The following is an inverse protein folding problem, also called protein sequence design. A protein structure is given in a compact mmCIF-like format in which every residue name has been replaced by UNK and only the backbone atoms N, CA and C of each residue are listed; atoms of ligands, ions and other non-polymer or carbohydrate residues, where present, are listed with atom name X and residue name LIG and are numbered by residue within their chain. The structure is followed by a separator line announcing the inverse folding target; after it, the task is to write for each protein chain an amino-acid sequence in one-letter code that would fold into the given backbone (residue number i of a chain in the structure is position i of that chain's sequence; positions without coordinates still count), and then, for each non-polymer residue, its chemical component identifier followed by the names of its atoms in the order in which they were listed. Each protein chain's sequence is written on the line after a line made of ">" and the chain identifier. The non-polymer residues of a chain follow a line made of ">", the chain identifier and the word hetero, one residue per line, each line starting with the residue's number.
data_IF_128554381520
#
_entry.id   IF_128554381520
#
_cell.length_a   1.000
_cell.length_b   1.000
_cell.length_c   1.000
_cell.angle_alpha   90.00
_cell.angle_beta   90.00
_cell.angle_gamma   90.00
#
_symmetry.space_group_name_H-M   'P 1'
#
loop_
_entity.id
_entity.type
_entity.pdbx_description
1 polymer ?
2 non-polymer ?
3 non-polymer ?
4 water ?
#
# COMPACT_ATOMS: atom_id res chain seq x y z
N UNK A 9 -14.29 -12.08 -20.91
CA UNK A 9 -14.43 -10.99 -19.93
C UNK A 9 -13.60 -9.76 -20.33
N UNK A 10 -14.29 -8.64 -20.53
CA UNK A 10 -13.64 -7.37 -20.81
C UNK A 10 -14.36 -6.28 -20.02
N UNK A 11 -13.63 -5.68 -19.08
CA UNK A 11 -14.22 -4.72 -18.16
C UNK A 11 -13.58 -3.34 -18.31
N UNK A 12 -13.99 -2.43 -17.42
CA UNK A 12 -13.46 -1.09 -17.40
C UNK A 12 -13.35 -0.66 -15.94
N UNK A 13 -12.28 0.05 -15.61
CA UNK A 13 -12.16 0.75 -14.32
C UNK A 13 -12.23 2.25 -14.56
N UNK A 14 -13.01 2.93 -13.71
CA UNK A 14 -12.91 4.37 -13.51
C UNK A 14 -12.49 4.62 -12.07
N UNK A 15 -11.85 5.76 -11.82
CA UNK A 15 -11.35 6.04 -10.48
C UNK A 15 -11.71 7.47 -10.09
N UNK A 16 -11.93 7.66 -8.79
CA UNK A 16 -12.12 8.97 -8.21
C UNK A 16 -11.33 9.04 -6.92
N UNK A 17 -10.30 9.91 -6.91
CA UNK A 17 -9.49 10.10 -5.72
C UNK A 17 -10.24 10.99 -4.73
N UNK A 18 -9.94 10.76 -3.44
CA UNK A 18 -10.53 11.46 -2.32
C UNK A 18 -9.39 11.87 -1.38
N UNK A 19 -9.38 13.12 -0.90
CA UNK A 19 -8.46 13.53 0.15
C UNK A 19 -9.26 14.27 1.22
N UNK A 20 -9.12 13.85 2.47
CA UNK A 20 -9.86 14.42 3.58
C UNK A 20 -11.37 14.30 3.40
N UNK A 21 -11.80 13.25 2.70
CA UNK A 21 -13.21 13.05 2.40
C UNK A 21 -13.72 13.94 1.26
N UNK A 22 -12.83 14.71 0.61
CA UNK A 22 -13.23 15.50 -0.54
C UNK A 22 -12.94 14.71 -1.81
N UNK A 23 -13.99 14.45 -2.61
CA UNK A 23 -13.82 13.76 -3.88
C UNK A 23 -13.32 14.73 -4.95
N UNK A 24 -12.36 14.26 -5.75
CA UNK A 24 -11.91 15.01 -6.90
C UNK A 24 -13.11 15.19 -7.82
N UNK A 25 -13.25 16.42 -8.32
CA UNK A 25 -14.35 16.80 -9.19
C UNK A 25 -13.92 16.59 -10.65
N UNK A 26 -14.95 16.31 -11.47
CA UNK A 26 -14.77 15.83 -12.83
C UNK A 26 -13.81 16.77 -13.56
N UNK A 27 -13.88 18.06 -13.24
CA UNK A 27 -13.04 19.02 -13.91
C UNK A 27 -12.11 19.80 -12.98
N UNK A 28 -11.83 19.29 -11.77
CA UNK A 28 -11.21 20.13 -10.75
C UNK A 28 -10.21 19.42 -9.83
N UNK A 29 -10.07 18.10 -9.95
CA UNK A 29 -9.24 17.35 -8.98
C UNK A 29 -9.69 17.64 -7.55
N UNK A 30 -8.81 17.36 -6.60
CA UNK A 30 -9.02 17.79 -5.23
C UNK A 30 -7.79 18.57 -4.79
N UNK A 31 -8.02 19.71 -4.13
CA UNK A 31 -6.94 20.60 -3.73
C UNK A 31 -6.61 20.37 -2.25
N UNK A 32 -5.31 20.39 -1.96
CA UNK A 32 -4.82 20.39 -0.59
C UNK A 32 -3.86 21.58 -0.40
N UNK A 33 -3.87 22.14 0.80
CA UNK A 33 -2.98 23.25 1.12
C UNK A 33 -1.58 22.71 1.31
N UNK A 34 -0.60 23.61 1.16
CA UNK A 34 0.81 23.27 1.40
C UNK A 34 0.98 22.73 2.83
N UNK A 35 0.32 23.37 3.79
CA UNK A 35 0.43 22.96 5.20
C UNK A 35 -0.16 21.56 5.41
N UNK A 36 -1.25 21.24 4.71
CA UNK A 36 -1.85 19.91 4.81
C UNK A 36 -0.89 18.87 4.25
N UNK A 37 -0.28 19.17 3.10
CA UNK A 37 0.71 18.29 2.49
C UNK A 37 1.85 18.02 3.48
N UNK A 38 2.30 19.07 4.16
CA UNK A 38 3.37 18.93 5.13
C UNK A 38 2.98 18.06 6.31
N UNK A 39 1.71 18.14 6.73
CA UNK A 39 1.20 17.38 7.87
C UNK A 39 0.89 15.93 7.49
N UNK A 40 0.76 15.64 6.20
CA UNK A 40 0.26 14.35 5.75
C UNK A 40 -1.24 14.42 5.47
N UNK A 41 -1.68 13.73 4.42
CA UNK A 41 -3.09 13.74 4.05
C UNK A 41 -3.58 12.30 3.83
N UNK A 42 -4.83 12.07 4.24
CA UNK A 42 -5.50 10.79 4.06
C UNK A 42 -6.01 10.71 2.63
N UNK A 43 -5.52 9.73 1.86
CA UNK A 43 -5.90 9.58 0.47
C UNK A 43 -6.68 8.28 0.33
N UNK A 44 -7.79 8.35 -0.42
CA UNK A 44 -8.57 7.18 -0.75
C UNK A 44 -8.88 7.23 -2.23
N UNK A 45 -9.32 6.08 -2.79
CA UNK A 45 -9.67 6.04 -4.20
C UNK A 45 -10.86 5.11 -4.37
N UNK A 46 -11.92 5.61 -5.02
CA UNK A 46 -13.07 4.78 -5.33
C UNK A 46 -12.96 4.32 -6.76
N UNK A 47 -12.95 2.99 -6.93
CA UNK A 47 -12.89 2.35 -8.23
C UNK A 47 -14.32 1.97 -8.61
N UNK A 48 -14.81 2.54 -9.72
CA UNK A 48 -16.03 2.09 -10.35
C UNK A 48 -15.66 1.10 -11.44
N UNK A 49 -16.09 -0.15 -11.27
CA UNK A 49 -15.73 -1.21 -12.19
C UNK A 49 -17.00 -1.71 -12.89
N UNK A 50 -16.79 -2.22 -14.11
CA UNK A 50 -17.83 -2.85 -14.88
C UNK A 50 -17.20 -4.02 -15.65
N UNK A 51 -18.04 -5.00 -16.03
CA UNK A 51 -17.60 -6.10 -16.86
C UNK A 51 -16.54 -6.98 -16.21
N UNK A 52 -16.55 -7.05 -14.87
CA UNK A 52 -15.76 -8.05 -14.15
C UNK A 52 -16.63 -9.28 -13.96
N UNK A 53 -16.00 -10.39 -13.50
CA UNK A 53 -16.70 -11.65 -13.33
C UNK A 53 -17.36 -11.67 -11.95
N UNK A 54 -18.67 -11.95 -11.94
CA UNK A 54 -19.47 -11.85 -10.72
C UNK A 54 -18.91 -12.76 -9.64
N UNK A 55 -18.73 -12.19 -8.45
CA UNK A 55 -18.33 -12.90 -7.25
C UNK A 55 -16.85 -13.26 -7.19
N UNK A 56 -16.05 -12.86 -8.20
CA UNK A 56 -14.66 -13.25 -8.27
C UNK A 56 -13.79 -12.26 -7.51
N UNK A 57 -12.67 -12.78 -6.98
CA UNK A 57 -11.69 -12.00 -6.22
C UNK A 57 -10.71 -11.36 -7.18
N UNK A 58 -10.38 -10.08 -6.91
CA UNK A 58 -9.42 -9.31 -7.70
C UNK A 58 -8.41 -8.72 -6.75
N UNK A 59 -7.13 -8.89 -7.10
CA UNK A 59 -6.05 -8.19 -6.44
C UNK A 59 -5.90 -6.82 -7.08
N UNK A 60 -6.10 -5.78 -6.28
CA UNK A 60 -6.10 -4.41 -6.75
C UNK A 60 -4.87 -3.69 -6.19
N UNK A 61 -4.05 -3.18 -7.11
CA UNK A 61 -2.87 -2.39 -6.76
C UNK A 61 -3.10 -0.96 -7.23
N UNK A 62 -3.04 -0.01 -6.28
CA UNK A 62 -3.13 1.40 -6.56
C UNK A 62 -1.81 2.10 -6.28
N UNK A 63 -1.43 3.03 -7.15
CA UNK A 63 -0.23 3.83 -7.00
C UNK A 63 -0.61 5.30 -7.12
N UNK A 64 0.03 6.14 -6.30
CA UNK A 64 -0.04 7.58 -6.42
C UNK A 64 1.29 8.08 -6.98
N UNK A 65 1.23 8.70 -8.16
CA UNK A 65 2.41 9.17 -8.86
C UNK A 65 2.39 10.70 -8.96
N UNK A 66 3.55 11.31 -8.77
CA UNK A 66 3.77 12.68 -9.20
C UNK A 66 3.56 12.74 -10.72
N UNK A 67 2.84 13.76 -11.18
CA UNK A 67 2.59 13.97 -12.60
C UNK A 67 3.09 15.36 -12.98
N UNK A 68 3.86 15.44 -14.08
CA UNK A 68 4.22 16.73 -14.65
C UNK A 68 4.28 16.59 -16.17
N UNK A 69 3.73 17.58 -16.85
CA UNK A 69 3.76 17.66 -18.31
C UNK A 69 3.16 16.40 -18.91
N UNK A 70 2.13 15.87 -18.23
CA UNK A 70 1.31 14.79 -18.75
C UNK A 70 1.94 13.41 -18.58
N UNK A 71 3.02 13.31 -17.80
CA UNK A 71 3.69 12.04 -17.51
C UNK A 71 3.86 11.86 -16.02
N UNK A 72 3.90 10.60 -15.58
CA UNK A 72 4.32 10.29 -14.21
C UNK A 72 5.82 10.57 -14.09
N UNK A 73 6.20 11.01 -12.88
CA UNK A 73 7.58 11.38 -12.59
C UNK A 73 8.10 10.46 -11.48
N UNK A 74 9.04 9.58 -11.83
CA UNK A 74 9.71 8.73 -10.86
C UNK A 74 8.83 7.59 -10.37
N UNK A 75 9.26 6.96 -9.28
CA UNK A 75 8.52 5.86 -8.68
C UNK A 75 7.33 6.42 -7.91
N UNK A 76 6.31 5.57 -7.73
CA UNK A 76 5.11 5.97 -7.01
C UNK A 76 5.48 6.46 -5.62
N UNK A 77 4.75 7.49 -5.16
CA UNK A 77 4.89 8.02 -3.82
C UNK A 77 4.43 6.97 -2.81
N UNK A 78 3.29 6.34 -3.12
CA UNK A 78 2.80 5.20 -2.33
C UNK A 78 2.17 4.19 -3.28
N UNK A 79 2.22 2.91 -2.88
CA UNK A 79 1.47 1.84 -3.52
C UNK A 79 0.72 1.08 -2.43
N UNK A 80 -0.50 0.64 -2.74
CA UNK A 80 -1.23 -0.24 -1.86
C UNK A 80 -1.86 -1.36 -2.68
N UNK A 81 -1.78 -2.60 -2.17
CA UNK A 81 -2.43 -3.74 -2.78
C UNK A 81 -3.36 -4.36 -1.74
N UNK A 82 -4.60 -4.66 -2.16
CA UNK A 82 -5.54 -5.42 -1.35
C UNK A 82 -6.44 -6.24 -2.27
N UNK A 83 -7.21 -7.17 -1.69
CA UNK A 83 -8.14 -7.97 -2.47
C UNK A 83 -9.56 -7.43 -2.27
N UNK A 84 -10.29 -7.40 -3.39
CA UNK A 84 -11.71 -7.12 -3.39
C UNK A 84 -12.46 -8.24 -4.10
N UNK A 85 -13.77 -8.31 -3.85
CA UNK A 85 -14.64 -9.25 -4.53
C UNK A 85 -15.61 -8.47 -5.40
N UNK A 86 -15.74 -8.90 -6.67
CA UNK A 86 -16.71 -8.31 -7.59
C UNK A 86 -18.14 -8.65 -7.16
N UNK A 87 -19.03 -7.67 -7.34
CA UNK A 87 -20.45 -7.80 -7.06
C UNK A 87 -21.07 -8.92 -7.89
N UNK A 88 -22.31 -9.29 -7.52
CA UNK A 88 -23.05 -10.32 -8.23
C UNK A 88 -23.38 -9.93 -9.66
N UNK A 89 -23.27 -8.64 -10.01
CA UNK A 89 -23.56 -8.17 -11.35
C UNK A 89 -22.29 -8.00 -12.19
N UNK A 90 -21.11 -8.04 -11.55
CA UNK A 90 -19.86 -7.81 -12.24
C UNK A 90 -19.52 -6.32 -12.36
N UNK A 91 -20.37 -5.46 -11.79
CA UNK A 91 -20.17 -4.03 -11.79
C UNK A 91 -20.46 -3.48 -10.40
N UNK A 92 -19.72 -2.45 -10.01
CA UNK A 92 -19.88 -1.88 -8.68
C UNK A 92 -18.75 -0.92 -8.34
N UNK A 93 -18.53 -0.75 -7.02
CA UNK A 93 -17.50 0.14 -6.52
C UNK A 93 -16.71 -0.54 -5.42
N UNK A 94 -15.40 -0.24 -5.42
CA UNK A 94 -14.47 -0.62 -4.37
C UNK A 94 -13.76 0.64 -3.89
N UNK A 95 -13.41 0.71 -2.59
CA UNK A 95 -12.70 1.86 -2.08
C UNK A 95 -11.36 1.42 -1.48
N UNK A 96 -10.29 1.93 -2.08
CA UNK A 96 -8.92 1.75 -1.63
C UNK A 96 -8.60 2.87 -0.66
N UNK A 97 -8.12 2.51 0.54
CA UNK A 97 -7.66 3.50 1.51
C UNK A 97 -6.15 3.39 1.61
N UNK A 98 -5.45 4.47 1.25
CA UNK A 98 -3.99 4.46 1.26
C UNK A 98 -3.42 4.78 2.64
N UNK A 99 -4.25 5.30 3.56
CA UNK A 99 -3.76 5.85 4.80
C UNK A 99 -3.20 7.26 4.60
N UNK A 100 -2.51 7.77 5.62
CA UNK A 100 -1.90 9.08 5.57
C UNK A 100 -0.69 9.02 4.65
N UNK A 101 -0.69 9.94 3.66
CA UNK A 101 0.37 10.05 2.67
C UNK A 101 1.22 11.26 3.01
N UNK A 102 2.53 11.02 3.15
CA UNK A 102 3.49 12.05 3.48
C UNK A 102 4.29 12.48 2.25
N UNK A 103 4.87 13.67 2.31
CA UNK A 103 5.89 14.07 1.35
C UNK A 103 5.36 14.66 0.04
N UNK A 104 4.03 14.83 -0.10
CA UNK A 104 3.50 15.57 -1.24
C UNK A 104 4.01 17.00 -1.18
N UNK A 105 4.40 17.54 -2.34
CA UNK A 105 5.16 18.78 -2.38
C UNK A 105 4.28 19.93 -2.85
N UNK A 106 4.41 21.11 -2.21
CA UNK A 106 3.73 22.32 -2.68
C UNK A 106 3.92 22.57 -4.17
N UNK A 107 2.81 22.93 -4.83
CA UNK A 107 2.81 23.27 -6.24
C UNK A 107 2.86 22.08 -7.21
N UNK A 108 2.82 20.84 -6.67
CA UNK A 108 2.89 19.65 -7.50
C UNK A 108 1.53 18.97 -7.56
N UNK A 109 1.37 18.10 -8.57
CA UNK A 109 0.14 17.37 -8.81
C UNK A 109 0.45 15.88 -8.79
N UNK A 110 -0.50 15.09 -8.28
CA UNK A 110 -0.35 13.66 -8.14
C UNK A 110 -1.60 12.98 -8.69
N UNK A 111 -1.40 11.78 -9.26
CA UNK A 111 -2.50 11.06 -9.89
C UNK A 111 -2.53 9.62 -9.37
N UNK A 112 -3.74 9.08 -9.20
CA UNK A 112 -3.92 7.70 -8.81
C UNK A 112 -4.10 6.85 -10.07
N UNK A 113 -3.30 5.78 -10.14
CA UNK A 113 -3.46 4.67 -11.06
C UNK A 113 -3.97 3.43 -10.31
N UNK A 114 -4.82 2.63 -10.95
CA UNK A 114 -5.33 1.38 -10.38
C UNK A 114 -5.26 0.25 -11.41
N UNK A 115 -4.90 -0.94 -10.93
CA UNK A 115 -4.92 -2.17 -11.72
C UNK A 115 -5.62 -3.26 -10.92
N UNK A 116 -6.63 -3.91 -11.54
CA UNK A 116 -7.31 -5.05 -10.93
C UNK A 116 -6.92 -6.30 -11.71
N UNK A 117 -6.46 -7.31 -10.98
CA UNK A 117 -6.00 -8.58 -11.52
C UNK A 117 -6.77 -9.71 -10.84
N UNK A 118 -7.56 -10.45 -11.62
CA UNK A 118 -8.30 -11.56 -11.02
C UNK A 118 -7.31 -12.54 -10.41
N UNK A 119 -7.67 -13.09 -9.25
CA UNK A 119 -6.91 -14.14 -8.59
C UNK A 119 -6.93 -15.41 -9.46
N UNK A 120 -8.10 -15.72 -10.03
CA UNK A 120 -8.22 -16.88 -10.92
C UNK A 120 -7.90 -16.48 -12.36
N UNK A 121 -7.51 -17.47 -13.17
CA UNK A 121 -7.47 -17.34 -14.63
C UNK A 121 -8.90 -17.32 -15.15
N UNK A 122 -9.26 -16.29 -15.92
CA UNK A 122 -10.63 -16.08 -16.37
C UNK A 122 -10.70 -15.73 -17.86
N UNK A 123 -9.55 -15.55 -18.53
CA UNK A 123 -9.53 -15.11 -19.91
C UNK A 123 -8.80 -16.14 -20.77
N UNK A 124 -9.45 -16.51 -21.89
CA UNK A 124 -8.85 -17.33 -22.93
C UNK A 124 -8.13 -16.42 -23.91
N UNK A 125 -6.81 -16.60 -24.05
CA UNK A 125 -6.00 -15.71 -24.87
C UNK A 125 -5.40 -16.44 -26.08
N UNK A 126 -5.57 -17.77 -26.15
CA UNK A 126 -4.99 -18.55 -27.23
C UNK A 126 -6.08 -19.22 -28.08
N UNK A 127 -7.27 -19.42 -27.50
CA UNK A 127 -8.44 -19.81 -28.26
C UNK A 127 -8.80 -21.29 -28.12
N UNK A 128 -8.41 -21.92 -27.00
CA UNK A 128 -8.71 -23.33 -26.77
C UNK A 128 -9.88 -23.47 -25.80
N UNK A 129 -10.60 -22.36 -25.57
CA UNK A 129 -11.78 -22.31 -24.72
C UNK A 129 -11.43 -22.56 -23.25
N UNK A 130 -10.14 -22.57 -22.91
CA UNK A 130 -9.71 -22.72 -21.52
C UNK A 130 -9.17 -21.38 -21.03
N UNK A 131 -9.52 -20.93 -19.79
CA UNK A 131 -8.97 -19.70 -19.24
C UNK A 131 -7.49 -19.90 -18.91
N UNK A 132 -6.63 -18.99 -19.39
CA UNK A 132 -5.19 -19.16 -19.26
C UNK A 132 -4.55 -17.95 -18.58
N UNK A 133 -5.29 -16.84 -18.46
CA UNK A 133 -4.75 -15.57 -18.00
C UNK A 133 -5.76 -14.88 -17.07
N UNK A 134 -5.24 -14.09 -16.11
CA UNK A 134 -6.12 -13.32 -15.25
C UNK A 134 -6.87 -12.30 -16.11
N UNK A 135 -8.10 -11.94 -15.70
CA UNK A 135 -8.66 -10.69 -16.17
C UNK A 135 -7.87 -9.56 -15.52
N UNK A 136 -7.28 -8.69 -16.35
CA UNK A 136 -6.57 -7.51 -15.88
C UNK A 136 -7.24 -6.29 -16.50
N UNK A 137 -7.72 -5.41 -15.63
CA UNK A 137 -8.25 -4.12 -16.06
C UNK A 137 -7.47 -3.05 -15.32
N UNK A 138 -7.22 -1.92 -16.00
CA UNK A 138 -6.43 -0.87 -15.39
C UNK A 138 -6.93 0.50 -15.82
N UNK A 139 -6.74 1.48 -14.94
CA UNK A 139 -6.94 2.89 -15.25
C UNK A 139 -5.67 3.62 -14.87
N UNK A 140 -4.89 4.01 -15.90
CA UNK A 140 -3.60 4.66 -15.70
C UNK A 140 -3.55 5.88 -16.59
N UNK A 141 -4.36 6.89 -16.25
CA UNK A 141 -4.45 8.10 -17.05
C UNK A 141 -3.81 9.24 -16.27
N UNK A 142 -2.60 9.68 -16.66
CA UNK A 142 -1.93 10.77 -15.95
C UNK A 142 -2.68 12.10 -16.01
N UNK A 143 -3.61 12.23 -16.98
CA UNK A 143 -4.32 13.48 -17.20
C UNK A 143 -5.76 13.43 -16.70
N UNK A 144 -6.14 12.35 -15.96
CA UNK A 144 -7.49 12.25 -15.45
C UNK A 144 -7.63 13.07 -14.17
N UNK A 145 -8.41 14.17 -14.26
CA UNK A 145 -8.61 15.11 -13.16
C UNK A 145 -9.30 14.45 -11.96
N UNK A 146 -10.19 13.50 -12.24
CA UNK A 146 -10.94 12.81 -11.19
C UNK A 146 -10.00 11.97 -10.34
N UNK A 147 -8.79 11.68 -10.86
CA UNK A 147 -7.79 10.91 -10.13
C UNK A 147 -6.67 11.80 -9.59
N UNK A 148 -6.84 13.12 -9.63
CA UNK A 148 -5.73 14.05 -9.44
C UNK A 148 -5.86 14.85 -8.15
N UNK A 149 -4.72 14.86 -7.41
CA UNK A 149 -4.55 15.68 -6.22
C UNK A 149 -3.60 16.80 -6.57
N UNK A 150 -4.01 18.04 -6.25
CA UNK A 150 -3.22 19.22 -6.50
C UNK A 150 -2.85 19.90 -5.18
N UNK A 151 -1.55 20.09 -4.95
CA UNK A 151 -1.07 20.75 -3.75
C UNK A 151 -0.81 22.22 -4.08
N UNK A 152 -1.45 23.11 -3.31
CA UNK A 152 -1.21 24.54 -3.39
C UNK A 152 0.26 24.87 -3.11
N UNK A 153 0.74 25.96 -3.71
CA UNK A 153 2.14 26.33 -3.62
C UNK A 153 2.47 26.92 -2.23
N UNK B 9 27.32 -1.71 4.60
CA UNK B 9 26.53 -1.40 5.82
C UNK B 9 25.51 -2.49 6.15
N UNK B 10 25.47 -2.89 7.42
CA UNK B 10 24.53 -3.88 7.91
C UNK B 10 23.67 -3.24 9.02
N UNK B 11 22.34 -3.28 8.83
CA UNK B 11 21.40 -2.66 9.74
C UNK B 11 20.37 -3.66 10.28
N UNK B 12 19.37 -3.13 11.01
CA UNK B 12 18.35 -3.96 11.64
C UNK B 12 17.02 -3.21 11.69
N UNK B 13 15.92 -3.93 11.43
CA UNK B 13 14.57 -3.41 11.59
C UNK B 13 13.88 -4.18 12.72
N UNK B 14 13.23 -3.44 13.61
CA UNK B 14 12.25 -3.99 14.54
C UNK B 14 10.92 -3.32 14.19
N UNK B 15 9.81 -4.00 14.48
CA UNK B 15 8.51 -3.52 14.06
C UNK B 15 7.52 -3.70 15.21
N UNK B 16 6.57 -2.77 15.27
CA UNK B 16 5.47 -2.80 16.23
C UNK B 16 4.19 -2.44 15.50
N UNK B 17 3.26 -3.40 15.39
CA UNK B 17 1.97 -3.14 14.75
C UNK B 17 1.04 -2.45 15.77
N UNK B 18 0.17 -1.58 15.25
CA UNK B 18 -0.83 -0.87 16.02
C UNK B 18 -2.19 -0.97 15.33
N UNK B 19 -3.26 -1.11 16.14
CA UNK B 19 -4.63 -0.96 15.69
C UNK B 19 -5.36 -0.11 16.73
N UNK B 20 -6.01 1.00 16.31
CA UNK B 20 -6.74 1.88 17.21
C UNK B 20 -5.87 2.56 18.29
N UNK B 21 -4.62 2.87 17.94
CA UNK B 21 -3.70 3.49 18.88
C UNK B 21 -3.23 2.52 19.95
N UNK B 22 -3.60 1.23 19.79
CA UNK B 22 -3.11 0.18 20.65
C UNK B 22 -1.96 -0.51 19.94
N UNK B 23 -0.78 -0.42 20.55
CA UNK B 23 0.41 -1.14 20.12
C UNK B 23 0.33 -2.58 20.59
N UNK B 24 0.82 -3.49 19.75
CA UNK B 24 1.13 -4.86 20.16
C UNK B 24 2.34 -4.85 21.09
N UNK B 25 2.52 -5.93 21.87
CA UNK B 25 3.65 -6.03 22.77
C UNK B 25 4.38 -7.36 22.52
N UNK B 26 5.62 -7.52 23.00
CA UNK B 26 6.30 -8.79 22.73
C UNK B 26 5.62 -9.88 23.55
N UNK B 27 4.79 -9.47 24.52
CA UNK B 27 4.01 -10.41 25.30
C UNK B 27 2.72 -10.85 24.60
N UNK B 28 2.25 -10.10 23.60
CA UNK B 28 1.04 -10.54 22.94
C UNK B 28 0.65 -9.64 21.77
N UNK B 29 0.08 -10.23 20.73
CA UNK B 29 -0.41 -9.43 19.61
C UNK B 29 -1.51 -8.46 20.05
N UNK B 30 -1.72 -7.40 19.26
CA UNK B 30 -2.82 -6.47 19.52
C UNK B 30 -4.13 -7.17 19.15
N UNK B 31 -5.14 -7.01 20.02
CA UNK B 31 -6.40 -7.72 19.90
C UNK B 31 -7.42 -6.82 19.19
N UNK B 32 -8.18 -7.41 18.26
CA UNK B 32 -9.34 -6.75 17.69
C UNK B 32 -10.54 -7.68 17.82
N UNK B 33 -11.73 -7.08 17.94
CA UNK B 33 -12.93 -7.86 18.09
C UNK B 33 -13.31 -8.46 16.74
N UNK B 34 -14.12 -9.52 16.79
CA UNK B 34 -14.64 -10.12 15.58
C UNK B 34 -15.40 -9.11 14.73
N UNK B 35 -16.24 -8.29 15.39
CA UNK B 35 -17.02 -7.28 14.69
C UNK B 35 -16.11 -6.21 14.08
N UNK B 36 -15.02 -5.84 14.76
CA UNK B 36 -14.10 -4.84 14.24
C UNK B 36 -13.43 -5.35 12.97
N UNK B 37 -13.02 -6.63 12.99
CA UNK B 37 -12.45 -7.26 11.81
C UNK B 37 -13.43 -7.20 10.64
N UNK B 38 -14.72 -7.43 10.94
CA UNK B 38 -15.75 -7.41 9.90
C UNK B 38 -15.96 -6.02 9.30
N UNK B 39 -15.80 -4.98 10.13
CA UNK B 39 -16.00 -3.59 9.70
C UNK B 39 -14.76 -3.09 8.95
N UNK B 40 -13.59 -3.70 9.22
CA UNK B 40 -12.32 -3.20 8.76
C UNK B 40 -11.61 -2.45 9.88
N UNK B 41 -10.29 -2.61 9.94
CA UNK B 41 -9.48 -2.00 10.97
C UNK B 41 -8.34 -1.23 10.30
N UNK B 42 -8.01 -0.08 10.86
CA UNK B 42 -6.87 0.69 10.39
C UNK B 42 -5.62 0.16 11.08
N UNK B 43 -4.64 -0.25 10.26
CA UNK B 43 -3.42 -0.88 10.74
C UNK B 43 -2.24 0.05 10.46
N UNK B 44 -1.39 0.25 11.48
CA UNK B 44 -0.13 0.96 11.30
C UNK B 44 0.99 0.08 11.82
N UNK B 45 2.20 0.34 11.35
CA UNK B 45 3.38 -0.38 11.79
C UNK B 45 4.53 0.60 11.99
N UNK B 46 5.09 0.63 13.20
CA UNK B 46 6.24 1.47 13.49
C UNK B 46 7.50 0.62 13.33
N UNK B 47 8.40 1.10 12.46
CA UNK B 47 9.67 0.47 12.21
C UNK B 47 10.72 1.23 13.02
N UNK B 48 11.39 0.51 13.92
CA UNK B 48 12.56 1.03 14.60
C UNK B 48 13.79 0.48 13.89
N UNK B 49 14.53 1.37 13.22
CA UNK B 49 15.67 0.98 12.40
C UNK B 49 16.96 1.43 13.08
N UNK B 50 18.04 0.67 12.84
CA UNK B 50 19.40 1.05 13.21
C UNK B 50 20.34 0.59 12.10
N UNK B 51 21.51 1.22 12.01
CA UNK B 51 22.55 0.82 11.07
C UNK B 51 22.17 1.05 9.61
N UNK B 52 21.28 2.02 9.35
CA UNK B 52 21.04 2.52 8.01
C UNK B 52 21.98 3.70 7.75
N UNK B 53 22.05 4.14 6.50
CA UNK B 53 22.98 5.18 6.09
C UNK B 53 22.29 6.52 6.30
N UNK B 54 22.96 7.42 7.04
CA UNK B 54 22.37 8.68 7.45
C UNK B 54 21.88 9.48 6.25
N UNK B 55 20.63 9.96 6.35
CA UNK B 55 20.05 10.90 5.40
C UNK B 55 19.59 10.26 4.09
N UNK B 56 19.77 8.94 3.94
CA UNK B 56 19.48 8.25 2.70
C UNK B 56 18.01 7.84 2.63
N UNK B 57 17.45 7.86 1.42
CA UNK B 57 16.08 7.43 1.16
C UNK B 57 15.99 5.91 1.06
N UNK B 58 14.91 5.36 1.64
CA UNK B 58 14.60 3.93 1.58
C UNK B 58 13.16 3.76 1.12
N UNK B 59 12.96 2.81 0.19
CA UNK B 59 11.66 2.32 -0.17
C UNK B 59 11.29 1.18 0.79
N UNK B 60 10.18 1.36 1.51
CA UNK B 60 9.75 0.39 2.50
C UNK B 60 8.47 -0.29 2.01
N UNK B 61 8.51 -1.62 1.93
CA UNK B 61 7.34 -2.44 1.60
C UNK B 61 6.93 -3.25 2.83
N UNK B 62 5.70 -3.04 3.29
CA UNK B 62 5.12 -3.80 4.38
C UNK B 62 4.01 -4.71 3.87
N UNK B 63 3.98 -5.94 4.40
CA UNK B 63 2.95 -6.91 4.06
C UNK B 63 2.32 -7.46 5.34
N UNK B 64 1.00 -7.62 5.34
CA UNK B 64 0.30 -8.31 6.41
C UNK B 64 -0.11 -9.70 5.94
N UNK B 65 0.39 -10.73 6.65
CA UNK B 65 0.14 -12.13 6.33
C UNK B 65 -0.67 -12.81 7.42
N UNK B 66 -1.65 -13.62 7.01
CA UNK B 66 -2.24 -14.62 7.88
C UNK B 66 -1.11 -15.54 8.33
N UNK B 67 -1.12 -15.89 9.62
CA UNK B 67 -0.10 -16.75 10.18
C UNK B 67 -0.76 -17.78 11.07
N UNK B 68 -0.37 -19.05 10.87
CA UNK B 68 -0.81 -20.17 11.68
C UNK B 68 0.41 -21.01 12.01
N UNK B 69 0.60 -21.30 13.31
CA UNK B 69 1.66 -22.16 13.78
C UNK B 69 3.01 -21.73 13.21
N UNK B 70 3.25 -20.41 13.24
CA UNK B 70 4.55 -19.84 12.91
C UNK B 70 4.89 -19.91 11.42
N UNK B 71 3.88 -20.07 10.57
CA UNK B 71 4.06 -20.07 9.13
C UNK B 71 3.01 -19.13 8.50
N UNK B 72 3.43 -18.29 7.55
CA UNK B 72 2.47 -17.49 6.81
C UNK B 72 1.59 -18.39 5.95
N UNK B 73 0.33 -17.96 5.74
CA UNK B 73 -0.64 -18.70 4.95
C UNK B 73 -1.10 -17.83 3.79
N UNK B 74 -0.78 -18.29 2.56
CA UNK B 74 -1.23 -17.63 1.35
C UNK B 74 -0.50 -16.32 1.09
N UNK B 75 -1.01 -15.55 0.13
CA UNK B 75 -0.43 -14.26 -0.22
C UNK B 75 -0.83 -13.24 0.85
N UNK B 76 -0.10 -12.13 0.87
CA UNK B 76 -0.37 -11.06 1.81
C UNK B 76 -1.82 -10.57 1.65
N UNK B 77 -2.46 -10.29 2.79
CA UNK B 77 -3.79 -9.68 2.82
C UNK B 77 -3.71 -8.27 2.23
N UNK B 78 -2.73 -7.48 2.67
CA UNK B 78 -2.46 -6.15 2.16
C UNK B 78 -0.95 -5.97 2.06
N UNK B 79 -0.53 -5.14 1.10
CA UNK B 79 0.82 -4.65 0.99
C UNK B 79 0.77 -3.12 0.85
N UNK B 80 1.71 -2.44 1.51
CA UNK B 80 1.83 -0.99 1.42
C UNK B 80 3.29 -0.64 1.21
N UNK B 81 3.55 0.21 0.20
CA UNK B 81 4.88 0.74 -0.08
C UNK B 81 4.86 2.26 0.04
N UNK B 82 5.90 2.79 0.70
CA UNK B 82 6.11 4.22 0.84
C UNK B 82 7.61 4.47 1.01
N UNK B 83 8.02 5.73 0.83
CA UNK B 83 9.41 6.10 0.91
C UNK B 83 9.65 6.82 2.24
N UNK B 84 10.80 6.53 2.85
CA UNK B 84 11.22 7.20 4.06
C UNK B 84 12.68 7.62 3.91
N UNK B 85 13.10 8.58 4.74
CA UNK B 85 14.49 8.98 4.81
C UNK B 85 15.04 8.64 6.18
N UNK B 86 16.24 8.02 6.22
CA UNK B 86 16.91 7.69 7.47
C UNK B 86 17.40 8.97 8.15
N UNK B 87 17.37 8.96 9.49
CA UNK B 87 17.82 10.08 10.32
C UNK B 87 19.31 10.34 10.14
N UNK B 88 19.78 11.41 10.79
CA UNK B 88 21.18 11.83 10.73
C UNK B 88 22.10 10.82 11.42
N UNK B 89 21.55 10.00 12.31
CA UNK B 89 22.32 9.00 13.05
C UNK B 89 22.27 7.65 12.36
N UNK B 90 21.35 7.49 11.39
CA UNK B 90 21.10 6.20 10.76
C UNK B 90 20.19 5.30 11.61
N UNK B 91 19.64 5.84 12.71
CA UNK B 91 18.74 5.11 13.59
C UNK B 91 17.55 6.01 13.91
N UNK B 92 16.36 5.40 14.04
CA UNK B 92 15.16 6.15 14.34
C UNK B 92 13.90 5.31 14.12
N UNK B 93 12.76 5.98 13.92
CA UNK B 93 11.50 5.31 13.68
C UNK B 93 10.81 5.86 12.43
N UNK B 94 10.14 4.96 11.71
CA UNK B 94 9.25 5.31 10.61
C UNK B 94 7.89 4.70 10.90
N UNK B 95 6.80 5.37 10.51
CA UNK B 95 5.49 4.76 10.63
C UNK B 95 4.90 4.49 9.25
N UNK B 96 4.59 3.20 9.01
CA UNK B 96 3.85 2.76 7.85
C UNK B 96 2.36 2.77 8.20
N UNK B 97 1.54 3.42 7.35
CA UNK B 97 0.10 3.42 7.49
C UNK B 97 -0.48 2.53 6.40
N UNK B 98 -1.11 1.42 6.80
CA UNK B 98 -1.68 0.52 5.82
C UNK B 98 -3.06 1.03 5.37
N UNK B 99 -3.64 1.96 6.14
CA UNK B 99 -5.04 2.32 5.98
C UNK B 99 -5.94 1.16 6.42
N UNK B 100 -7.16 1.13 5.88
CA UNK B 100 -8.17 0.16 6.27
C UNK B 100 -7.80 -1.21 5.75
N UNK B 101 -7.84 -2.21 6.66
CA UNK B 101 -7.61 -3.59 6.30
C UNK B 101 -8.91 -4.36 6.50
N UNK B 102 -9.44 -4.88 5.38
CA UNK B 102 -10.66 -5.67 5.39
C UNK B 102 -10.33 -7.15 5.34
N UNK B 103 -11.29 -7.96 5.81
CA UNK B 103 -11.28 -9.38 5.54
C UNK B 103 -10.46 -10.21 6.55
N UNK B 104 -9.97 -9.57 7.63
CA UNK B 104 -9.37 -10.34 8.72
C UNK B 104 -10.47 -11.20 9.35
N UNK B 105 -10.12 -12.46 9.64
CA UNK B 105 -11.09 -13.48 10.00
C UNK B 105 -11.07 -13.73 11.50
N UNK B 106 -12.26 -13.86 12.13
CA UNK B 106 -12.35 -14.26 13.53
C UNK B 106 -11.50 -15.49 13.85
N UNK B 107 -10.77 -15.39 14.97
CA UNK B 107 -9.99 -16.48 15.49
C UNK B 107 -8.65 -16.67 14.80
N UNK B 108 -8.30 -15.79 13.85
CA UNK B 108 -7.04 -15.90 13.13
C UNK B 108 -6.08 -14.81 13.59
N UNK B 109 -4.80 -15.02 13.25
CA UNK B 109 -3.75 -14.08 13.59
C UNK B 109 -3.02 -13.66 12.31
N UNK B 110 -2.50 -12.43 12.32
CA UNK B 110 -1.89 -11.80 11.17
C UNK B 110 -0.62 -11.11 11.63
N UNK B 111 0.43 -11.21 10.82
CA UNK B 111 1.73 -10.68 11.18
C UNK B 111 2.20 -9.69 10.09
N UNK B 112 2.86 -8.63 10.54
CA UNK B 112 3.43 -7.64 9.64
C UNK B 112 4.89 -8.00 9.36
N UNK B 113 5.23 -8.05 8.06
CA UNK B 113 6.59 -8.14 7.57
C UNK B 113 6.97 -6.79 6.95
N UNK B 114 8.25 -6.39 7.12
CA UNK B 114 8.74 -5.14 6.53
C UNK B 114 10.07 -5.38 5.83
N UNK B 115 10.25 -4.72 4.68
CA UNK B 115 11.53 -4.66 4.00
C UNK B 115 11.85 -3.23 3.63
N UNK B 116 13.10 -2.81 3.91
CA UNK B 116 13.60 -1.49 3.55
C UNK B 116 14.72 -1.66 2.52
N UNK B 117 14.58 -0.94 1.40
CA UNK B 117 15.51 -1.05 0.29
C UNK B 117 15.99 0.35 -0.06
N UNK B 118 17.30 0.61 0.09
CA UNK B 118 17.82 1.93 -0.24
C UNK B 118 17.55 2.23 -1.71
N UNK B 119 17.17 3.48 -1.98
CA UNK B 119 16.98 3.97 -3.34
C UNK B 119 18.32 3.97 -4.09
N UNK B 120 19.39 4.38 -3.40
CA UNK B 120 20.72 4.45 -4.00
C UNK B 120 21.51 3.17 -3.73
N UNK B 121 22.53 2.93 -4.56
CA UNK B 121 23.51 1.90 -4.28
C UNK B 121 24.36 2.34 -3.08
N UNK B 122 24.31 1.56 -2.01
CA UNK B 122 24.97 1.89 -0.75
C UNK B 122 25.97 0.81 -0.34
N UNK B 123 25.94 -0.36 -0.98
CA UNK B 123 26.69 -1.52 -0.49
C UNK B 123 27.63 -2.02 -1.58
N UNK B 124 28.91 -2.17 -1.21
CA UNK B 124 29.93 -2.77 -2.06
C UNK B 124 29.92 -4.28 -1.85
N UNK B 125 29.49 -5.03 -2.88
CA UNK B 125 29.32 -6.47 -2.76
C UNK B 125 30.49 -7.23 -3.38
N UNK B 126 31.27 -6.59 -4.28
CA UNK B 126 32.30 -7.29 -5.02
C UNK B 126 33.70 -6.84 -4.61
N UNK B 127 33.79 -5.89 -3.66
CA UNK B 127 35.03 -5.61 -2.95
C UNK B 127 35.97 -4.65 -3.71
N UNK B 128 35.40 -3.72 -4.48
CA UNK B 128 36.21 -2.71 -5.15
C UNK B 128 36.02 -1.34 -4.49
N UNK B 129 35.37 -1.32 -3.31
CA UNK B 129 35.13 -0.10 -2.55
C UNK B 129 34.30 0.90 -3.35
N UNK B 130 33.39 0.39 -4.18
CA UNK B 130 32.38 1.22 -4.83
C UNK B 130 31.03 0.59 -4.53
N UNK B 131 30.04 1.33 -3.98
CA UNK B 131 28.68 0.81 -3.84
C UNK B 131 28.13 0.36 -5.20
N UNK B 132 27.50 -0.83 -5.20
CA UNK B 132 26.99 -1.43 -6.43
C UNK B 132 25.60 -2.05 -6.21
N UNK B 133 25.03 -1.88 -5.02
CA UNK B 133 23.79 -2.55 -4.66
C UNK B 133 23.09 -1.78 -3.54
N UNK B 134 21.76 -1.84 -3.53
CA UNK B 134 20.98 -1.24 -2.46
C UNK B 134 21.29 -1.92 -1.13
N UNK B 135 21.19 -1.16 -0.04
CA UNK B 135 21.10 -1.76 1.28
C UNK B 135 19.68 -2.26 1.46
N UNK B 136 19.54 -3.56 1.77
CA UNK B 136 18.25 -4.19 1.99
C UNK B 136 18.25 -4.80 3.38
N UNK B 137 17.31 -4.36 4.22
CA UNK B 137 17.09 -4.94 5.53
C UNK B 137 15.63 -5.35 5.64
N UNK B 138 15.40 -6.49 6.31
CA UNK B 138 14.09 -7.10 6.40
C UNK B 138 13.79 -7.43 7.84
N UNK B 139 12.51 -7.39 8.21
CA UNK B 139 12.02 -8.07 9.40
C UNK B 139 10.82 -8.91 9.00
N UNK B 140 11.03 -10.23 8.91
CA UNK B 140 10.02 -11.17 8.46
C UNK B 140 9.95 -12.32 9.45
N UNK B 141 9.49 -12.01 10.65
CA UNK B 141 9.42 -12.99 11.73
C UNK B 141 7.95 -13.35 11.99
N UNK B 142 7.47 -14.54 11.56
CA UNK B 142 6.07 -14.90 11.76
C UNK B 142 5.67 -15.12 13.22
N UNK B 143 6.68 -15.23 14.12
CA UNK B 143 6.42 -15.50 15.53
C UNK B 143 6.60 -14.25 16.39
N UNK B 144 6.75 -13.08 15.76
CA UNK B 144 6.99 -11.85 16.52
C UNK B 144 5.65 -11.28 17.00
N UNK B 145 5.34 -11.45 18.29
CA UNK B 145 4.06 -10.99 18.82
C UNK B 145 3.89 -9.47 18.69
N UNK B 146 4.99 -8.69 18.70
CA UNK B 146 4.89 -7.25 18.58
C UNK B 146 4.45 -6.83 17.16
N UNK B 147 4.49 -7.76 16.20
CA UNK B 147 4.07 -7.51 14.83
C UNK B 147 2.73 -8.18 14.55
N UNK B 148 2.10 -8.76 15.60
CA UNK B 148 0.97 -9.65 15.38
C UNK B 148 -0.35 -8.98 15.76
N UNK B 149 -1.37 -9.20 14.91
CA UNK B 149 -2.75 -8.82 15.17
C UNK B 149 -3.54 -10.10 15.42
N UNK B 150 -4.33 -10.08 16.51
CA UNK B 150 -5.10 -11.24 16.94
C UNK B 150 -6.58 -10.86 16.87
N UNK B 151 -7.35 -11.60 16.06
CA UNK B 151 -8.78 -11.37 15.94
C UNK B 151 -9.49 -12.34 16.87
N UNK B 152 -10.30 -11.78 17.77
CA UNK B 152 -11.12 -12.58 18.67
C UNK B 152 -12.07 -13.46 17.86
N UNK B 153 -12.47 -14.59 18.45
CA UNK B 153 -13.39 -15.53 17.82
C UNK B 153 -14.81 -14.95 17.84
X LIG C 1 0.42 -0.32 -9.28
X LIG C 1 -0.09 0.13 -8.03
X LIG C 1 -0.67 -0.40 -10.33
X LIG C 1 -0.39 -1.50 -11.20
X LIG C 1 -0.84 0.88 -11.13
X LIG C 1 -1.95 0.79 -12.01
X LIG D 1 -6.68 -20.67 -23.40
X LIG E 1 -11.02 0.81 18.03
X LIG E 1 -10.56 2.08 18.50
X LIG E 1 -10.92 0.74 16.50
X LIG E 1 -9.66 1.28 16.08
X LIG E 1 -11.08 -0.66 15.97
X LIG E 1 -10.84 -0.70 14.55
X LIG F 1 7.69 -7.67 3.28
X LIG F 1 8.92 -7.78 4.00
X LIG F 1 7.95 -7.48 1.81
X LIG F 1 8.80 -6.36 1.62
X LIG F 1 6.68 -7.28 0.99
X LIG F 1 5.86 -6.27 1.54
X LIG G 1 31.49 -2.67 -5.78
X LIG H 1 8.91 -5.14 18.02
#
# INVERSE_FOLDING_TARGET
>A
GAKKKHVSPKGKLATTVSVGGVKASVGGGVRVTSAQAGAGVDVADTIAYTGLVAGEAYSVSGSLFEVADGRTVGDAIVTKTEQFTASDSGAGEWTVEFGRVAGLEPGKQYVVFETATSVKDLVDTDGDDVPDAAQVEKHEDPNDASQTVVVEE
>B
GAKKKHVSPKGKLATTVSVGGVKASVGGGVRVTSAQAGAGVDVADTIAYTGLVAGEAYSVSGSLFEVADGRTVGDAIVTKTEQFTASDSGAGEWTVEFGRVAGLEPGKQYVVFETATSVKDLVDTDGDDVPDAAQVEKHEDPNDASQTVVVEE
>C hetero
1 GOL C1 O1 C2 O2 C3 O3
>D hetero
1 CA CA
>E hetero
1 GOL C1 O1 C2 O2 C3 O3
>F hetero
1 GOL C1 O1 C2 O2 C3 O3
>G hetero
1 CA CA
>H hetero
1 CA CA
#
